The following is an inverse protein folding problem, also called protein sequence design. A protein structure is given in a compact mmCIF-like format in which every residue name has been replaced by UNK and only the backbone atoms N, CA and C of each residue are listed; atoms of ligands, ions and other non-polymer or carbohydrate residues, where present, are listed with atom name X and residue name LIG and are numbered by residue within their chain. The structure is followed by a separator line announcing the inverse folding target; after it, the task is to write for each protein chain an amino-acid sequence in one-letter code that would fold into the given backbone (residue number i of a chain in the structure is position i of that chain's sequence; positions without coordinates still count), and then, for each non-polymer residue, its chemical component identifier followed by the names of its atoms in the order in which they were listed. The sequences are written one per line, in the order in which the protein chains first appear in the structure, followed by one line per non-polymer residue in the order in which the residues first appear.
data_IF_437730238823
#
_entry.id   IF_437730238823
#
_cell.length_a   1.000
_cell.length_b   1.000
_cell.length_c   1.000
_cell.angle_alpha   90.00
_cell.angle_beta   90.00
_cell.angle_gamma   90.00
#
_symmetry.space_group_name_H-M   'P 1'
#
loop_
_entity.id
_entity.type
_entity.pdbx_description
1 polymer ?
#
# COMPACT_ATOMS: atom_id res chain seq x y z
N UNK A 1 11.82 -6.06 -4.17
CA UNK A 1 11.66 -6.59 -3.08
C UNK A 1 12.48 -5.15 -2.25
N UNK A 2 12.18 -4.95 -1.36
CA UNK A 2 12.65 -3.92 0.08
C UNK A 2 13.81 -4.61 0.53
N UNK A 3 15.22 -3.53 0.65
CA UNK A 3 16.45 -4.46 1.76
C UNK A 3 15.83 -4.25 3.17
N UNK A 4 16.35 -5.17 3.62
CA UNK A 4 16.13 -5.62 5.09
C UNK A 4 16.30 -4.53 6.02
N UNK A 5 17.34 -3.90 5.40
CA UNK A 5 17.72 -1.83 6.41
C UNK A 5 16.85 -1.09 6.04
N UNK A 6 16.27 -0.73 5.61
CA UNK A 6 15.06 -0.10 4.77
C UNK A 6 13.68 -0.61 5.37
N UNK A 7 13.48 -1.81 5.91
CA UNK A 7 12.27 -2.42 6.31
C UNK A 7 12.29 -2.08 7.99
N UNK A 8 13.50 -1.63 8.58
CA UNK A 8 13.96 -1.61 10.15
C UNK A 8 13.74 -0.10 10.02
N UNK A 9 14.06 0.76 9.50
CA UNK A 9 14.04 2.15 9.20
C UNK A 9 12.20 2.61 9.29
N UNK A 10 11.89 1.49 8.44
CA UNK A 10 10.23 2.08 8.37
C UNK A 10 9.43 1.69 9.64
N UNK A 11 10.35 0.25 10.38
CA UNK A 11 9.92 -0.10 11.56
C UNK A 11 10.17 0.87 12.80
N UNK A 12 11.52 2.09 12.55
CA UNK A 12 11.56 2.94 13.75
C UNK A 12 10.82 3.95 13.39
N UNK A 13 10.33 4.42 12.28
CA UNK A 13 9.47 5.63 11.83
C UNK A 13 8.33 5.46 12.35
N UNK A 14 7.46 4.43 12.74
CA UNK A 14 6.42 3.29 13.05
C UNK A 14 6.47 3.84 14.27
N UNK A 15 7.10 3.15 15.37
CA UNK A 15 7.36 3.48 16.19
C UNK A 15 7.51 4.57 17.06
N UNK A 16 8.49 5.55 16.59
CA UNK A 16 8.28 7.01 17.02
C UNK A 16 6.87 7.52 16.91
N UNK A 17 6.18 6.95 16.28
CA UNK A 17 4.86 7.62 15.84
C UNK A 17 3.69 7.07 17.01
N UNK A 18 3.72 5.91 17.41
CA UNK A 18 3.39 5.00 18.30
C UNK A 18 2.13 4.03 17.27
N UNK A 19 2.58 3.68 15.87
CA UNK A 19 2.10 3.12 15.12
C UNK A 19 2.55 1.32 15.73
N UNK A 20 1.73 0.45 15.85
CA UNK A 20 2.21 -0.56 16.85
C UNK A 20 2.22 -1.89 16.21
N UNK A 21 1.77 -2.04 14.30
CA UNK A 21 1.56 -2.95 13.78
C UNK A 21 2.47 -2.65 12.48
N UNK A 22 3.11 -3.28 11.75
CA UNK A 22 3.26 -3.60 10.61
C UNK A 22 2.94 -4.35 9.59
N UNK A 23 1.68 -4.09 8.32
CA UNK A 23 1.63 -5.29 7.75
C UNK A 23 2.39 -5.43 6.65
N UNK A 24 3.13 -6.82 6.68
CA UNK A 24 3.90 -6.80 5.19
C UNK A 24 3.77 -7.82 4.35
N UNK A 25 3.40 -7.32 3.91
CA UNK A 25 2.58 -7.80 2.16
C UNK A 25 4.14 -8.49 0.95
N UNK A 26 3.72 -9.76 1.66
CA UNK A 26 5.38 -10.76 1.32
C UNK A 26 4.86 -11.39 -0.14
N UNK A 27 3.98 -11.52 -0.65
CA UNK A 27 3.36 -12.57 -1.86
C UNK A 27 2.78 -11.60 -2.56
N UNK A 28 2.54 -11.51 -4.00
CA UNK A 28 2.09 -10.99 -4.96
C UNK A 28 2.16 -11.61 -6.24
N UNK A 29 1.49 -11.40 -7.50
CA UNK A 29 1.41 -11.72 -9.19
C UNK A 29 3.17 -11.85 -9.52
N UNK A 30 3.77 -10.54 -9.16
CA UNK A 30 5.02 -9.77 -9.30
C UNK A 30 6.52 -10.27 -8.49
N UNK A 31 6.06 -11.39 -7.43
CA UNK A 31 6.97 -11.80 -7.23
C UNK A 31 6.48 -12.84 -5.51
N UNK A 32 7.43 -13.25 -5.26
CA UNK A 32 7.27 -14.30 -3.70
C UNK A 32 8.44 -14.12 -3.07
N UNK A 33 8.14 -13.33 -1.67
CA UNK A 33 9.95 -12.73 -1.00
C UNK A 33 9.85 -13.81 0.41
N UNK A 34 9.13 -14.83 0.46
CA UNK A 34 9.35 -15.47 1.69
C UNK A 34 9.62 -17.14 1.50
N UNK A 35 10.80 -17.44 2.10
CA UNK A 35 11.11 -18.90 1.74
C UNK A 35 10.22 -20.28 2.27
N UNK A 36 9.61 -21.27 1.39
CA UNK A 36 8.85 -22.11 1.90
C UNK A 36 9.92 -23.32 1.74
N UNK A 37 10.61 -24.06 2.82
CA UNK A 37 11.71 -24.85 2.40
C UNK A 37 10.81 -26.08 1.75
N UNK A 38 9.53 -26.36 2.15
CA UNK A 38 9.04 -27.77 0.98
C UNK A 38 8.75 -27.47 -0.24
N UNK A 39 8.84 -26.06 -0.50
CA UNK A 39 8.55 -25.59 -2.10
C UNK A 39 9.69 -24.41 -2.31
N UNK A 40 10.84 -24.52 -2.61
CA UNK A 40 12.21 -24.27 -2.52
C UNK A 40 12.08 -22.78 -3.93
N UNK A 41 10.98 -23.73 -5.25
CA UNK A 41 10.95 -22.79 -6.57
C UNK A 41 10.60 -21.52 -6.07
N UNK A 42 9.06 -21.13 -5.15
CA UNK A 42 8.99 -20.05 -5.07
C UNK A 42 9.61 -19.38 -4.76
N UNK A 43 10.41 -19.47 -4.27
CA UNK A 43 11.88 -18.20 -4.24
C UNK A 43 12.76 -18.20 -5.81
N UNK A 44 12.97 -19.43 -6.00
CA UNK A 44 14.20 -19.58 -7.39
C UNK A 44 13.85 -19.23 -8.34
N UNK A 45 11.75 -19.05 -8.71
CA UNK A 45 11.93 -19.07 -9.52
C UNK A 45 10.33 -17.65 -9.28
N UNK A 46 9.65 -18.17 -8.67
CA UNK A 46 8.66 -17.13 -8.04
C UNK A 46 9.59 -15.25 -7.29
N UNK A 47 10.78 -15.48 -7.15
CA UNK A 47 11.21 -14.30 -6.31
C UNK A 47 12.06 -13.10 -7.46
N UNK A 48 12.00 -13.59 -8.51
CA UNK A 48 11.94 -12.67 -9.77
C UNK A 48 11.63 -13.11 -11.04
N UNK A 49 11.99 -12.04 -11.32
CA UNK A 49 10.78 -11.70 -12.66
C UNK A 49 11.98 -10.59 -13.74
N UNK A 50 11.65 -11.31 -15.16
CA UNK A 50 12.55 -10.48 -16.05
C UNK A 50 11.74 -9.61 -16.94
N UNK A 51 12.39 -8.45 -16.60
CA UNK A 51 11.98 -6.77 -17.56
C UNK A 51 12.11 -6.87 -18.73
N UNK A 52 11.61 -6.30 -19.13
CA UNK A 52 11.45 -5.20 -20.62
C UNK A 52 12.28 -5.64 -21.45
N UNK A 53 13.63 -5.10 -21.01
CA UNK A 53 14.66 -5.15 -21.32
C UNK A 53 15.74 -6.45 -21.28
N UNK A 54 15.33 -7.25 -21.02
CA UNK A 54 15.79 -8.05 -20.23
C UNK A 54 16.43 -8.78 -19.40
N UNK A 55 16.03 -7.14 -18.11
CA UNK A 55 16.86 -7.80 -16.51
C UNK A 55 16.17 -8.33 -15.75
N UNK A 56 16.60 -9.29 -15.17
CA UNK A 56 16.32 -10.22 -14.07
C UNK A 56 16.11 -9.08 -12.76
N UNK A 57 15.07 -8.84 -12.10
CA UNK A 57 15.18 -8.25 -10.82
C UNK A 57 14.29 -9.09 -10.04
N UNK A 58 14.10 -8.93 -8.60
CA UNK A 58 13.46 -9.59 -7.79
C UNK A 58 14.04 -10.18 -6.65
N UNK A 59 14.08 -11.16 -5.90
CA UNK A 59 15.03 -11.30 -4.70
C UNK A 59 13.74 -11.85 -3.68
N UNK A 60 14.22 -12.11 -2.50
CA UNK A 60 13.72 -12.94 -1.37
C UNK A 60 14.53 -12.65 0.22
N UNK A 61 13.61 -12.82 1.14
CA UNK A 61 13.91 -12.80 2.56
C UNK A 61 14.64 -13.98 2.63
N UNK A 62 15.62 -14.24 3.42
CA UNK A 62 16.51 -15.37 4.12
C UNK A 62 15.29 -15.92 5.59
N UNK A 63 15.23 -16.81 5.95
CA UNK A 63 14.33 -16.89 7.31
C UNK A 63 15.32 -16.31 8.58
N UNK A 64 16.62 -16.13 8.16
CA UNK A 64 16.94 -15.56 9.21
C UNK A 64 16.87 -14.20 9.25
N UNK A 65 16.93 -13.04 8.47
CA UNK A 65 16.46 -11.51 7.78
C UNK A 65 14.66 -11.77 8.09
N UNK A 66 14.40 -12.44 8.20
CA UNK A 66 13.10 -12.66 8.56
C UNK A 66 12.50 -12.47 10.22
N UNK A 67 13.34 -13.67 10.47
CA UNK A 67 13.52 -13.56 12.11
C UNK A 67 14.25 -12.38 12.91
N UNK A 68 15.03 -11.83 12.13
CA UNK A 68 15.73 -10.84 13.15
C UNK A 68 14.85 -9.31 12.55
N UNK A 69 14.17 -9.31 11.91
CA UNK A 69 13.08 -8.16 11.40
C UNK A 69 11.97 -8.32 12.31
N UNK A 70 11.64 -9.35 12.92
CA UNK A 70 10.44 -9.53 13.77
C UNK A 70 10.80 -8.90 15.14
N UNK A 71 11.97 -10.01 15.14
CA UNK A 71 12.54 -9.49 16.60
C UNK A 71 12.87 -7.74 16.86
N UNK A 72 13.56 -7.28 15.64
CA UNK A 72 13.69 -5.93 15.58
C UNK A 72 12.63 -5.07 15.97
N UNK A 73 11.36 -5.69 15.23
CA UNK A 73 10.19 -4.71 15.50
C UNK A 73 9.50 -4.94 16.88
N UNK A 74 9.75 -6.44 17.70
CA UNK A 74 8.84 -6.57 18.72
C UNK A 74 9.89 -5.82 19.90
N UNK A 75 11.08 -5.40 19.64
CA UNK A 75 12.25 -4.53 20.72
C UNK A 75 11.75 -2.99 20.48
N UNK A 76 10.42 -2.59 19.40
CA UNK A 76 10.16 -1.49 19.17
C UNK A 76 8.46 -1.46 19.65
N UNK A 77 7.77 -2.84 20.05
CA UNK A 77 6.58 -2.69 20.21
C UNK A 77 5.75 -2.63 19.03
N UNK A 78 6.24 -3.29 17.69
CA UNK A 78 5.78 -2.99 16.60
C UNK A 78 5.26 -4.58 16.55
N UNK A 79 4.33 -4.93 15.75
CA UNK A 79 3.86 -6.21 15.85
C UNK A 79 3.99 -6.17 13.95
N UNK A 80 4.32 -7.40 13.62
CA UNK A 80 4.39 -7.57 12.20
C UNK A 80 3.43 -8.62 11.64
N UNK A 81 2.45 -8.59 10.90
CA UNK A 81 1.51 -9.03 10.50
C UNK A 81 1.64 -9.79 8.65
N UNK A 82 2.17 -10.82 8.67
CA UNK A 82 2.76 -11.19 7.39
C UNK A 82 1.52 -11.58 6.43
N UNK A 83 1.57 -10.44 5.21
CA UNK A 83 0.21 -11.38 3.90
C UNK A 83 0.86 -12.26 2.83
N UNK A 84 -0.21 -12.99 3.13
CA UNK A 84 -0.06 -14.13 1.74
C UNK A 84 -0.73 -14.40 0.97
N UNK A 85 -0.90 -13.89 -0.09
CA UNK A 85 -2.17 -14.00 -1.15
C UNK A 85 -2.53 -15.07 -1.17
N UNK A 86 -3.81 -14.89 -1.35
CA UNK A 86 -5.18 -16.49 -2.27
C UNK A 86 -6.44 -15.66 -1.91
N UNK A 87 -7.10 -16.46 -2.86
CA UNK A 87 -6.41 -16.92 -4.20
C UNK A 87 -5.98 -16.50 -4.85
N UNK A 88 -6.84 -15.00 -5.44
CA UNK A 88 -5.49 -14.54 -6.45
C UNK A 88 -4.19 -13.84 -6.13
N UNK A 89 -4.13 -13.33 -6.93
CA UNK A 89 -2.65 -12.65 -6.60
C UNK A 89 -1.61 -13.24 -6.84
N UNK A 90 -1.47 -14.63 -6.97
CA UNK A 90 -0.76 -16.01 -7.20
C UNK A 90 0.44 -16.57 -7.73
N UNK A 91 0.53 -15.10 -9.34
CA UNK A 91 1.03 -15.65 -10.29
C UNK A 91 2.59 -16.11 -9.93
N UNK A 92 3.07 -15.62 -9.52
CA UNK A 92 4.84 -15.43 -8.89
C UNK A 92 4.88 -17.37 -8.67
N UNK A 93 3.51 -17.92 -8.09
CA UNK A 93 3.51 -18.90 -6.89
C UNK A 93 3.27 -19.93 -8.11
N UNK A 94 1.74 -19.83 -9.05
CA UNK A 94 1.87 -20.21 -10.13
C UNK A 94 3.00 -20.67 -11.32
N UNK A 95 3.66 -19.63 -11.51
CA UNK A 95 4.90 -19.84 -12.13
C UNK A 95 5.97 -20.80 -11.72
N UNK A 96 6.13 -20.75 -10.19
CA UNK A 96 7.28 -21.89 -9.27
C UNK A 96 6.43 -23.24 -9.29
N UNK A 97 5.01 -23.41 -9.11
CA UNK A 97 4.50 -24.41 -9.08
C UNK A 97 3.19 -24.71 -10.55
N UNK A 98 2.90 -24.49 -11.38
CA UNK A 98 2.01 -24.54 -12.54
C UNK A 98 0.79 -25.16 -12.45
N UNK A 99 0.82 -26.52 -11.73
CA UNK A 99 -0.01 -27.59 -11.27
C UNK A 99 -1.21 -26.67 -9.93
N UNK A 100 -0.67 -25.65 -9.29
CA UNK A 100 -1.21 -24.89 -8.63
C UNK A 100 -2.46 -24.29 -9.34
N UNK A 101 -2.55 -23.86 -10.05
CA UNK A 101 -3.70 -23.07 -11.03
C UNK A 101 -4.46 -24.40 -11.93
N UNK A 102 -5.24 -23.47 -12.36
CA UNK A 102 -6.83 -24.40 -12.90
C UNK A 102 -5.94 -25.09 -14.28
N UNK A 103 -5.17 -24.51 -15.06
CA UNK A 103 -4.59 -24.79 -16.46
C UNK A 103 -3.27 -25.79 -16.31
N UNK A 104 -2.88 -26.13 -15.30
CA UNK A 104 -1.55 -26.00 -15.41
C UNK A 104 -0.53 -25.84 -15.90
N UNK A 105 -0.22 -25.00 -17.11
CA UNK A 105 0.28 -24.47 -17.86
C UNK A 105 1.37 -23.69 -17.33
N UNK A 106 2.51 -23.60 -17.77
CA UNK A 106 3.85 -23.29 -17.46
C UNK A 106 3.46 -21.70 -17.76
N UNK A 107 3.96 -20.45 -16.74
CA UNK A 107 3.71 -19.04 -17.17
C UNK A 107 5.19 -18.32 -16.50
N UNK A 108 5.06 -17.00 -16.80
CA UNK A 108 6.26 -16.79 -16.89
C UNK A 108 5.71 -15.31 -15.08
N UNK A 109 6.47 -15.24 -14.44
CA UNK A 109 6.41 -13.97 -13.00
C UNK A 109 6.48 -12.44 -13.87
N UNK A 110 4.84 -12.23 -13.86
CA UNK A 110 4.85 -10.85 -14.51
C UNK A 110 5.76 -9.80 -14.23
N UNK A 111 5.85 -8.99 -14.82
CA UNK A 111 7.03 -7.90 -14.79
C UNK A 111 6.13 -6.51 -14.86
N UNK A 112 4.27 -6.54 -15.21
CA UNK A 112 3.27 -5.59 -15.15
C UNK A 112 2.30 -5.44 -14.38
N UNK A 113 1.86 -4.85 -14.34
CA UNK A 113 0.48 -4.43 -13.16
C UNK A 113 -0.56 -4.78 -13.44
N UNK A 114 -1.51 -5.26 -12.70
CA UNK A 114 -2.39 -5.63 -13.37
C UNK A 114 -3.48 -6.84 -12.62
N UNK A 115 -4.61 -6.94 -12.41
CA UNK A 115 -5.68 -8.12 -11.79
C UNK A 115 -5.55 -9.39 -13.02
N UNK A 116 -5.09 -10.70 -12.94
CA UNK A 116 -4.51 -11.64 -13.18
C UNK A 116 -5.70 -12.61 -13.77
N UNK A 117 -6.02 -13.31 -14.39
CA UNK A 117 -7.13 -14.03 -14.63
C UNK A 117 -6.77 -15.82 -13.65
N UNK A 118 -5.22 -16.20 -14.02
CA UNK A 118 -4.89 -16.69 -13.10
C UNK A 118 -4.66 -17.05 -11.65
N UNK A 119 -5.59 -18.00 -10.99
CA UNK A 119 -5.56 -18.25 -9.66
C UNK A 119 -5.42 -19.09 -8.83
N UNK A 120 -5.32 -19.36 -7.72
CA UNK A 120 -4.99 -21.06 -7.68
C UNK A 120 -6.36 -21.95 -7.65
N UNK A 121 -6.24 -23.38 -8.02
CA UNK A 121 -7.18 -23.93 -8.41
C UNK A 121 -8.33 -24.10 -6.82
N UNK A 122 -9.41 -23.81 -6.52
CA UNK A 122 -9.87 -24.22 -5.24
C UNK A 122 -11.03 -25.57 -5.70
N UNK A 123 -10.70 -26.33 -6.64
CA UNK A 123 -11.27 -27.37 -6.63
C UNK A 123 -10.47 -28.67 -6.52
N UNK A 124 -8.78 -28.40 -5.88
CA UNK A 124 -7.82 -29.21 -5.54
C UNK A 124 -7.50 -29.19 -4.86
N UNK A 125 -7.46 -30.27 -4.06
CA UNK A 125 -7.35 -30.28 -2.26
C UNK A 125 -5.98 -30.75 -2.56
N UNK A 126 -4.80 -30.68 -3.50
CA UNK A 126 -3.09 -30.53 -3.36
C UNK A 126 -2.76 -29.26 -3.48
N UNK A 127 -3.94 -28.24 -3.50
CA UNK A 127 -4.15 -26.57 -3.41
C UNK A 127 -3.61 -26.49 -2.51
N UNK A 128 -4.89 -27.09 -2.31
CA UNK A 128 -5.38 -26.61 -0.45
C UNK A 128 -4.10 -27.24 0.79
N UNK A 129 -3.59 -28.40 0.16
CA UNK A 129 -2.57 -28.59 1.32
C UNK A 129 -1.05 -28.38 0.64
N UNK A 130 -0.88 -27.41 -0.24
CA UNK A 130 0.05 -27.13 -0.50
C UNK A 130 -0.18 -25.45 0.51
N UNK A 131 -1.10 -24.74 0.20
CA UNK A 131 -1.51 -23.41 1.15
C UNK A 131 -1.78 -24.33 2.72
N UNK A 132 -1.60 -25.16 3.34
CA UNK A 132 -1.52 -25.35 4.85
C UNK A 132 -0.16 -25.70 5.27
N UNK A 133 1.13 -26.03 3.83
CA UNK A 133 2.72 -25.91 4.39
C UNK A 133 2.76 -24.65 4.47
N UNK A 134 3.00 -23.70 3.28
CA UNK A 134 2.53 -22.44 3.13
C UNK A 134 2.52 -21.87 4.59
N UNK A 135 1.29 -21.54 4.77
CA UNK A 135 0.58 -20.83 6.03
C UNK A 135 1.78 -22.29 7.37
N UNK A 136 1.66 -22.82 7.42
CA UNK A 136 2.77 -23.90 8.66
C UNK A 136 3.72 -22.95 8.81
N UNK A 137 5.01 -22.91 7.44
CA UNK A 137 5.78 -22.34 7.57
C UNK A 137 5.89 -20.86 7.89
N UNK A 138 4.61 -19.83 7.60
CA UNK A 138 4.40 -18.71 8.11
C UNK A 138 4.59 -18.65 9.15
N UNK A 139 3.30 -19.45 9.98
CA UNK A 139 3.38 -19.46 11.60
C UNK A 139 4.84 -19.86 12.47
N UNK A 140 5.92 -20.24 11.85
CA UNK A 140 6.75 -20.80 12.64
C UNK A 140 8.21 -19.60 12.20
N UNK A 141 7.76 -18.36 11.52
CA UNK A 141 8.53 -17.30 10.98
C UNK A 141 8.08 -16.07 11.61
N UNK A 142 6.54 -15.80 12.11
CA UNK A 142 5.97 -15.05 12.60
C UNK A 142 5.15 -15.31 14.10
N UNK A 143 5.27 -14.67 15.29
CA UNK A 143 4.57 -14.65 16.32
C UNK A 143 3.23 -14.29 16.49
N UNK A 144 2.77 -13.24 15.16
CA UNK A 144 1.11 -12.65 14.96
C UNK A 144 0.34 -13.55 15.07
N UNK A 145 -0.31 -13.17 16.48
CA UNK A 145 -2.22 -14.21 16.18
C UNK A 145 -2.48 -14.29 15.18
N UNK A 146 -2.35 -12.85 14.21
CA UNK A 146 -3.44 -12.67 12.89
C UNK A 146 -2.16 -13.11 11.72
N UNK A 147 -2.97 -13.26 10.74
CA UNK A 147 -1.74 -13.90 9.33
C UNK A 147 -2.94 -13.33 8.23
N UNK A 148 -2.68 -12.55 7.51
CA UNK A 148 -3.34 -11.64 6.38
C UNK A 148 -3.56 -12.75 5.01
N UNK A 149 -4.55 -12.91 4.37
CA UNK A 149 -4.16 -14.16 3.26
C UNK A 149 -5.08 -13.30 2.17
N UNK A 150 -5.01 -11.90 1.85
CA UNK A 150 -5.62 -11.07 0.72
C UNK A 150 -6.56 -11.39 0.74
N UNK A 151 -7.24 -12.31 -0.59
CA UNK A 151 -8.87 -12.11 -0.61
C UNK A 151 -9.19 -11.52 -1.53
N UNK A 152 -8.67 -10.66 -1.99
CA UNK A 152 -9.26 -9.37 -2.81
C UNK A 152 -8.94 -10.06 -4.56
N UNK A 153 -9.90 -9.14 -5.34
CA UNK A 153 -9.82 -9.13 -6.89
C UNK A 153 -9.56 -10.43 -7.28
N UNK A 154 -10.10 -11.14 -7.09
CA UNK A 154 -9.91 -12.67 -7.16
C UNK A 154 -11.38 -13.18 -8.69
N UNK A 155 -10.45 -12.94 -10.22
CA UNK A 155 -11.06 -13.22 -11.05
C UNK A 155 -11.28 -15.03 -11.56
N UNK A 156 -12.90 -15.01 -11.32
CA UNK A 156 -13.50 -16.18 -11.40
C UNK A 156 -13.32 -16.94 -12.59
N UNK A 157 -12.88 -16.53 -13.94
CA UNK A 157 -13.04 -17.02 -15.03
C UNK A 157 -12.43 -18.83 -15.23
N UNK A 158 -11.20 -18.62 -14.64
CA UNK A 158 -10.37 -19.70 -14.50
C UNK A 158 -11.27 -20.94 -14.06
N UNK A 159 -12.29 -20.51 -12.92
CA UNK A 159 -12.85 -21.89 -12.24
C UNK A 159 -13.79 -22.05 -12.53
N UNK A 160 -14.81 -21.16 -13.25
CA UNK A 160 -15.70 -21.67 -14.62
C UNK A 160 -15.60 -22.86 -15.63
N UNK A 161 -14.88 -22.16 -16.11
CA UNK A 161 -13.76 -23.08 -16.82
C UNK A 161 -13.06 -24.61 -16.35
N UNK A 162 -12.98 -24.71 -15.25
CA UNK A 162 -12.06 -25.92 -14.50
C UNK A 162 -13.03 -27.23 -14.03
N UNK A 163 -13.22 -28.14 -14.62
CA UNK A 163 -13.70 -29.23 -14.27
C UNK A 163 -13.72 -29.99 -12.91
N UNK A 164 -12.45 -29.31 -12.31
CA UNK A 164 -12.06 -29.87 -11.03
C UNK A 164 -12.83 -28.53 -9.79
N UNK A 165 -13.07 -27.08 -10.45
CA UNK A 165 -13.25 -26.44 -9.52
C UNK A 165 -15.19 -26.60 -9.70
N UNK A 166 -15.53 -27.09 -10.79
CA UNK A 166 -17.27 -27.13 -11.10
C UNK A 166 -17.68 -28.85 -10.34
N UNK A 167 -16.73 -29.74 -10.55
CA UNK A 167 -17.00 -31.17 -9.67
C UNK A 167 -17.29 -30.74 -8.28
N UNK A 168 -15.88 -29.64 -7.58
CA UNK A 168 -16.39 -29.33 -6.24
C UNK A 168 -17.32 -28.36 -5.98
N UNK A 169 -17.57 -27.68 -6.85
CA UNK A 169 -19.26 -26.81 -6.45
C UNK A 169 -20.31 -27.53 -6.89
N UNK A 170 -20.32 -28.50 -7.91
CA UNK A 170 -21.37 -29.94 -7.42
C UNK A 170 -21.41 -30.55 -6.50
N UNK A 171 -20.11 -31.39 -5.70
CA UNK A 171 -20.05 -31.89 -4.71
C UNK A 171 -20.53 -31.14 -3.28
N UNK A 172 -20.53 -29.74 -3.29
CA UNK A 172 -20.82 -29.15 -1.97
C UNK A 172 -22.11 -28.45 -2.20
N UNK A 173 -23.25 -28.17 -3.06
CA UNK A 173 -23.89 -27.68 -3.72
C UNK A 173 -23.73 -26.20 -4.26
N UNK A 174 -22.64 -25.53 -4.57
CA UNK A 174 -22.38 -24.59 -5.18
C UNK A 174 -23.39 -23.99 -6.13
N UNK A 175 -23.61 -23.01 -6.61
CA UNK A 175 -24.25 -22.71 -7.71
C UNK A 175 -23.32 -20.58 -8.35
N UNK A 176 -22.79 -20.18 -7.25
CA UNK A 176 -21.71 -19.22 -7.60
C UNK A 176 -20.42 -19.66 -7.24
N UNK A 177 -19.42 -19.44 -8.14
CA UNK A 177 -17.57 -19.62 -7.88
C UNK A 177 -17.40 -18.61 -6.65
N UNK A 178 -18.08 -17.51 -6.16
CA UNK A 178 -17.80 -16.54 -5.07
C UNK A 178 -18.29 -17.58 -3.86
N UNK A 179 -19.22 -18.79 -3.69
CA UNK A 179 -18.76 -20.06 -2.85
C UNK A 179 -17.21 -20.66 -2.91
N UNK A 180 -16.78 -20.93 -3.83
CA UNK A 180 -15.19 -21.27 -4.15
C UNK A 180 -14.69 -20.51 -3.09
N UNK A 181 -14.66 -19.33 -3.28
CA UNK A 181 -13.43 -18.46 -2.73
C UNK A 181 -13.72 -18.72 -1.16
N UNK A 182 -15.10 -18.42 -1.27
CA UNK A 182 -15.22 -18.62 0.47
C UNK A 182 -15.33 -20.04 0.99
N UNK A 183 -14.71 -20.83 0.11
CA UNK A 183 -14.69 -22.35 0.46
C UNK A 183 -13.38 -22.12 1.21
N UNK A 184 -12.63 -22.02 0.30
CA UNK A 184 -10.83 -21.70 0.09
C UNK A 184 -10.82 -20.73 1.21
N UNK A 185 -11.10 -19.59 1.38
CA UNK A 185 -10.95 -19.13 2.34
C UNK A 185 -11.13 -19.83 3.90
N UNK A 186 -12.52 -20.46 4.35
CA UNK A 186 -12.41 -21.07 5.27
C UNK A 186 -12.00 -22.44 5.54
N UNK A 187 -11.10 -22.59 4.30
CA UNK A 187 -9.97 -24.01 4.52
C UNK A 187 -9.27 -23.51 5.66
N UNK A 188 -8.60 -22.34 4.79
CA UNK A 188 -7.18 -21.89 5.17
C UNK A 188 -7.61 -21.34 7.10
N UNK A 189 -8.85 -20.56 7.10
CA UNK A 189 -9.06 -19.72 8.16
C UNK A 189 -9.28 -21.67 9.51
N UNK A 190 -9.86 -22.47 9.33
CA UNK A 190 -9.51 -23.72 10.15
C UNK A 190 -8.43 -24.03 10.40
N UNK A 191 -7.64 -24.07 9.55
CA UNK A 191 -6.58 -24.58 9.18
C UNK A 191 -5.75 -23.79 10.40
N UNK A 192 -5.40 -22.61 10.08
CA UNK A 192 -5.23 -21.41 11.46
C UNK A 192 -5.42 -21.21 12.52
N UNK A 193 -7.02 -21.03 12.65
CA UNK A 193 -7.41 -21.51 14.09
C UNK A 193 -7.06 -22.82 14.98
N UNK A 194 -6.94 -23.64 14.11
CA UNK A 194 -6.32 -25.11 14.71
C UNK A 194 -4.88 -25.15 15.00
N UNK A 195 -4.12 -23.67 15.25
CA UNK A 195 -2.94 -23.46 15.09
C UNK A 195 -2.87 -22.01 16.54
N UNK A 196 -4.28 -21.88 16.84
CA UNK A 196 -4.33 -20.52 17.66
C UNK A 196 -4.26 -19.24 16.96
N UNK A 197 -3.97 -19.17 15.27
CA UNK A 197 -4.34 -17.76 14.79
C UNK A 197 -5.51 -17.82 13.81
N UNK A 198 -5.89 -16.36 13.48
CA UNK A 198 -6.72 -15.59 13.49
C UNK A 198 -6.50 -15.73 11.55
N UNK A 199 -7.61 -15.55 10.96
CA UNK A 199 -7.27 -14.95 9.48
C UNK A 199 -7.62 -13.41 9.82
N UNK A 200 -7.22 -12.78 9.14
CA UNK A 200 -7.34 -11.62 8.38
C UNK A 200 -7.54 -11.50 6.75
N UNK A 201 -8.40 -10.77 6.23
CA UNK A 201 -8.58 -10.52 4.71
C UNK A 201 -9.08 -9.19 4.39
N UNK A 202 -8.99 -8.99 2.78
CA UNK A 202 -9.30 -7.81 2.54
C UNK A 202 -10.82 -8.13 2.16
N UNK A 203 -12.01 -6.65 2.48
CA UNK A 203 -13.09 -6.99 2.10
C UNK A 203 -14.60 -7.35 1.26
N UNK A 204 -13.33 -8.28 1.06
CA UNK A 204 -13.93 -9.00 -0.36
C UNK A 204 -14.44 -10.27 0.24
N UNK A 205 -13.25 -10.91 0.96
CA UNK A 205 -14.03 -11.72 1.73
C UNK A 205 -15.63 -11.74 2.40
N UNK A 206 -15.58 -10.77 2.83
CA UNK A 206 -17.40 -10.43 3.55
C UNK A 206 -18.06 -11.51 2.53
N UNK A 207 -18.31 -11.33 1.32
CA UNK A 207 -18.92 -12.42 0.30
C UNK A 207 -18.87 -13.86 0.01
N UNK A 208 -19.98 -13.71 1.02
CA UNK A 208 -20.55 -15.34 1.10
C UNK A 208 -19.62 -15.91 2.47
N UNK A 209 -19.32 -15.15 3.40
CA UNK A 209 -19.42 -15.80 4.87
C UNK A 209 -18.24 -15.75 5.31
N UNK A 210 -17.74 -15.40 6.75
CA UNK A 210 -16.53 -15.54 7.16
C UNK A 210 -16.77 -16.90 8.17
N UNK A 211 -15.12 -17.32 8.31
CA UNK A 211 -14.76 -17.95 8.96
C UNK A 211 -15.09 -17.66 10.70
N UNK A 212 -15.08 -18.38 11.45
CA UNK A 212 -14.92 -18.07 12.70
C UNK A 212 -13.81 -17.46 13.58
N UNK A 213 -13.84 -15.83 14.31
CA UNK A 213 -13.05 -15.02 14.25
C UNK A 213 -12.56 -14.72 13.17
N UNK A 214 -12.20 -14.90 12.34
CA UNK A 214 -12.17 -13.80 10.93
C UNK A 214 -11.86 -11.99 11.30
N UNK A 215 -10.72 -11.58 10.67
CA UNK A 215 -11.06 -10.35 10.52
C UNK A 215 -11.10 -9.56 9.46
N UNK A 216 -11.40 -7.97 9.31
CA UNK A 216 -11.72 -7.53 8.22
C UNK A 216 -10.80 -6.42 7.70
N UNK A 217 -9.92 -6.71 6.40
CA UNK A 217 -9.78 -4.94 6.24
C UNK A 217 -10.37 -4.50 5.21
N UNK A 218 -11.00 -3.43 5.39
CA UNK A 218 -11.66 -2.35 4.56
C UNK A 218 -11.10 -1.64 3.92
N UNK A 219 -10.99 -1.89 2.54
CA UNK A 219 -10.23 -0.38 1.62
C UNK A 219 -10.95 -0.25 0.59
N UNK A 220 -11.74 -0.84 -0.05
CA UNK A 220 -12.92 -0.35 -1.07
C UNK A 220 -14.16 1.46 -0.32
N UNK A 221 -13.28 1.04 0.48
CA UNK A 221 -14.27 2.37 1.27
C UNK A 221 -14.55 2.37 2.70
N UNK A 222 -15.53 2.72 3.46
CA UNK A 222 -15.68 2.35 4.27
C UNK A 222 -17.09 1.29 4.54
N UNK A 223 -17.75 0.97 3.73
CA UNK A 223 -18.91 0.21 3.25
C UNK A 223 -18.47 -1.12 4.28
N UNK A 224 -17.47 -1.94 3.55
CA UNK A 224 -16.87 -3.11 4.73
C UNK A 224 -16.90 -3.15 5.81
N UNK A 225 -16.37 -1.69 6.69
CA UNK A 225 -16.02 -1.82 7.70
C UNK A 225 -17.60 -1.25 8.35
N UNK A 226 -19.06 -0.99 8.01
CA UNK A 226 -19.91 -1.18 8.27
C UNK A 226 -20.63 -2.42 8.08
N UNK A 227 -20.45 -3.38 7.04
CA UNK A 227 -20.76 -4.80 6.63
C UNK A 227 -20.10 -5.61 8.12
N UNK A 228 -18.68 -5.33 7.93
CA UNK A 228 -18.26 -6.50 9.12
C UNK A 228 -18.60 -6.38 10.49
N UNK A 229 -19.13 -4.84 11.23
CA UNK A 229 -19.26 -4.31 12.34
C UNK A 229 -20.36 -5.39 12.78
N UNK A 230 -21.68 -4.79 11.60
CA UNK A 230 -23.01 -5.52 11.92
C UNK A 230 -22.69 -6.96 12.06
N UNK A 231 -22.12 -7.73 10.91
CA UNK A 231 -21.69 -9.20 11.47
C UNK A 231 -21.03 -9.70 12.74
N UNK A 232 -20.51 -8.58 13.29
CA UNK A 232 -19.75 -8.96 14.66
C UNK A 232 -18.55 -8.81 14.72
N UNK A 233 -17.67 -8.65 13.52
CA UNK A 233 -16.45 -9.31 12.93
C UNK A 233 -15.27 -7.46 13.49
N UNK A 234 -14.03 -7.91 14.05
CA UNK A 234 -13.50 -6.80 13.99
C UNK A 234 -12.33 -6.40 12.45
N UNK A 235 -12.87 -4.84 12.45
CA UNK A 235 -12.11 -4.11 11.39
C UNK A 235 -11.22 -3.31 11.51
N UNK A 236 -10.18 -3.33 10.36
CA UNK A 236 -9.27 -2.26 10.25
C UNK A 236 -9.44 -1.64 8.95
N UNK A 237 -9.15 -0.15 9.13
CA UNK A 237 -9.99 0.65 8.02
C UNK A 237 -8.36 1.29 6.97
N UNK A 238 -8.48 0.93 5.75
CA UNK A 238 -7.62 1.60 4.87
C UNK A 238 -8.17 2.19 3.83
N UNK A 239 -9.08 2.93 3.75
CA UNK A 239 -10.00 3.40 2.72
C UNK A 239 -9.29 3.83 1.47
N UNK A 240 -8.98 3.60 -0.34
CA UNK A 240 -8.62 4.37 -1.06
C UNK A 240 -8.47 5.73 -0.83
N UNK A 241 -9.27 6.57 -0.45
CA UNK A 241 -9.98 7.63 -0.43
C UNK A 241 -8.60 8.55 -0.02
N UNK A 242 -8.22 7.76 1.55
CA UNK A 242 -7.22 8.91 2.41
C UNK A 242 -6.29 7.83 2.66
N UNK A 243 -5.85 6.72 2.71
CA UNK A 243 -5.23 5.75 3.07
C UNK A 243 -3.86 5.30 2.01
N UNK A 244 -4.11 5.42 1.11
CA UNK A 244 -3.59 4.64 0.07
C UNK A 244 -2.20 5.91 -0.66
N UNK A 245 -1.36 5.97 0.51
CA UNK A 245 -0.15 6.63 -0.23
C UNK A 245 0.98 6.42 -0.98
N UNK A 246 0.38 5.70 -1.71
CA UNK A 246 1.09 5.50 -2.77
C UNK A 246 0.75 6.72 -3.89
N UNK A 247 -0.62 6.78 -3.90
CA UNK A 247 -1.17 8.28 -4.45
C UNK A 247 -0.76 9.34 -4.65
N UNK A 248 -0.64 10.18 -5.70
CA UNK A 248 0.16 11.50 -5.45
C UNK A 248 -0.75 12.53 -4.56
N UNK A 249 0.43 13.00 -4.35
CA UNK A 249 -0.28 14.61 -3.31
C UNK A 249 -1.11 14.80 -3.53
N UNK A 250 -1.45 15.27 -5.06
CA UNK A 250 -2.70 15.88 -5.44
C UNK A 250 -4.24 15.27 -4.98
N UNK A 251 -3.78 14.17 -4.76
CA UNK A 251 -5.08 13.26 -4.29
C UNK A 251 -5.08 13.02 -3.26
N UNK A 252 -4.33 12.29 -2.57
CA UNK A 252 -4.21 12.40 -1.14
C UNK A 252 -2.74 12.89 -0.41
N UNK A 253 -3.39 14.22 0.16
CA UNK A 253 -2.36 15.41 1.04
C UNK A 253 -2.47 14.43 2.06
N UNK A 254 -1.94 15.93 3.21
CA UNK A 254 -1.52 15.25 5.07
C UNK A 254 -2.50 15.55 5.34
N UNK A 255 -3.13 16.74 4.88
CA UNK A 255 -4.24 17.23 5.67
C UNK A 255 -5.94 16.39 4.93
N UNK A 256 -5.81 15.67 3.78
CA UNK A 256 -6.88 14.89 3.59
C UNK A 256 -6.72 13.52 4.28
N UNK A 257 -5.56 13.59 4.87
CA UNK A 257 -5.49 11.94 5.49
C UNK A 257 -5.61 12.62 7.10
N UNK A 258 -4.95 13.67 7.55
CA UNK A 258 -5.45 13.99 9.02
C UNK A 258 -6.97 14.52 9.42
N UNK A 259 -7.92 14.47 8.46
CA UNK A 259 -9.26 14.74 8.09
C UNK A 259 -9.94 13.14 7.96
N UNK A 260 -9.35 12.65 8.06
CA UNK A 260 -10.10 11.21 8.14
C UNK A 260 -10.95 11.06 9.24
N UNK A 261 -11.99 10.03 9.08
CA UNK A 261 -12.71 9.51 10.06
C UNK A 261 -12.86 8.06 10.05
N UNK A 262 -11.87 7.40 10.89
CA UNK A 262 -11.98 5.55 10.69
C UNK A 262 -12.77 4.92 11.39
N UNK A 263 -13.79 5.72 12.12
CA UNK A 263 -15.24 4.67 12.74
C UNK A 263 -16.63 5.67 12.05
N UNK A 264 -16.77 5.22 11.02
CA UNK A 264 -18.52 5.49 10.55
C UNK A 264 -19.35 5.23 11.51
N UNK A 265 -20.38 6.05 11.36
CA UNK A 265 -21.27 6.29 12.26
C UNK A 265 -22.30 5.15 12.30
N UNK A 266 -22.16 4.61 11.09
CA UNK A 266 -23.11 2.82 11.31
C UNK A 266 -22.14 1.89 11.79
N UNK A 267 -21.09 1.96 12.00
CA UNK A 267 -20.25 1.28 13.03
C UNK A 267 -20.24 1.47 14.68
N UNK A 268 -21.02 2.49 14.45
CA UNK A 268 -20.64 2.60 16.00
C UNK A 268 -21.87 1.97 16.83
N UNK A 269 -21.28 1.36 18.04
CA UNK A 269 -22.17 0.35 18.86
C UNK A 269 -22.79 -0.78 18.57
N UNK A 270 -21.75 -1.09 17.03
CA UNK A 270 -22.00 -2.61 16.61
C UNK A 270 -21.78 -3.21 17.56
N UNK A 271 -21.88 -5.21 17.09
CA UNK A 271 -21.02 -5.93 17.40
C UNK A 271 -19.67 -6.45 17.58
N UNK A 272 -19.22 -5.80 16.16
CA UNK A 272 -17.90 -5.79 16.10
C UNK A 272 -17.07 -4.19 16.00
N UNK A 273 -16.11 -4.45 16.04
CA UNK A 273 -15.25 -3.03 16.00
C UNK A 273 -14.96 -2.83 15.33
N UNK A 274 -14.00 -1.55 15.33
CA UNK A 274 -12.66 -0.66 14.26
C UNK A 274 -11.63 -0.81 15.23
N UNK A 275 -11.14 -1.60 15.03
CA UNK A 275 -9.55 -1.86 16.06
C UNK A 275 -8.81 -0.57 15.73
N UNK A 276 -8.87 -0.11 14.33
CA UNK A 276 -8.04 1.05 13.83
C UNK A 276 -7.84 1.09 11.94
N UNK A 277 -6.70 1.84 11.96
CA UNK A 277 -6.70 2.15 10.67
C UNK A 277 -5.30 2.00 9.87
N UNK A 278 -4.88 1.82 8.86
CA UNK A 278 -3.85 1.33 8.54
C UNK A 278 -3.70 2.27 6.95
N UNK A 279 -2.16 2.66 6.63
CA UNK A 279 -1.76 3.44 5.13
C UNK A 279 -1.09 2.18 4.89
N UNK A 280 -1.49 2.15 3.15
CA UNK A 280 -1.12 1.29 2.75
C UNK A 280 0.38 2.04 2.03
N UNK A 281 1.06 1.35 1.40
CA UNK A 281 2.48 1.82 0.11
C UNK A 281 2.47 0.72 -0.61
N UNK A 282 1.84 1.10 -1.78
CA UNK A 282 1.69 -0.37 -2.86
C UNK A 282 3.23 0.52 -3.65
N UNK A 283 3.98 -0.68 -4.01
CA UNK A 283 5.10 -0.71 -4.57
C UNK A 283 5.19 -0.58 -6.27
N UNK A 284 4.53 -0.67 -6.99
CA UNK A 284 4.32 -0.83 -8.44
C UNK A 284 5.08 0.55 -9.17
N UNK A 285 4.89 2.14 -8.41
CA UNK A 285 5.44 2.86 -9.07
C UNK A 285 6.41 3.35 -7.98
N UNK A 286 6.67 2.95 -7.06
CA UNK A 286 7.50 3.74 -6.28
C UNK A 286 8.35 2.54 -5.87
N UNK A 287 9.48 3.21 -6.25
CA UNK A 287 11.32 2.47 -5.95
C UNK A 287 11.30 2.84 -4.69
N UNK A 288 12.16 1.76 -3.49
CA UNK A 288 12.56 1.88 -2.28
C UNK A 288 12.84 3.41 -1.93
N UNK A 289 13.51 4.39 -2.67
CA UNK A 289 14.31 5.65 -2.28
C UNK A 289 12.85 6.60 -2.16
N UNK A 290 11.93 6.34 -2.68
CA UNK A 290 10.81 7.23 -2.67
C UNK A 290 9.79 7.02 -1.60
N UNK A 291 9.63 5.59 -0.97
CA UNK A 291 8.97 4.67 0.17
C UNK A 291 8.59 5.69 1.08
N UNK A 292 10.14 6.70 1.65
CA UNK A 292 9.99 6.94 3.16
C UNK A 292 9.25 8.74 2.85
N UNK A 293 9.83 9.21 1.44
CA UNK A 293 9.11 10.44 1.19
C UNK A 293 7.47 10.13 0.87
N UNK A 294 7.22 9.36 0.34
CA UNK A 294 5.34 8.98 0.47
C UNK A 294 4.69 8.59 1.18
N UNK A 295 5.29 7.94 2.49
CA UNK A 295 4.71 7.46 3.45
C UNK A 295 4.57 8.92 4.72
N UNK A 296 5.47 9.75 4.68
CA UNK A 296 5.90 10.61 5.69
C UNK A 296 5.88 11.76 4.70
N UNK A 297 5.42 12.89 5.75
CA UNK A 297 4.65 12.43 6.98
C UNK A 297 3.07 11.99 6.76
N UNK A 298 2.87 12.10 5.75
CA UNK A 298 1.25 11.66 5.43
C UNK A 298 0.79 10.74 6.50
N UNK A 299 1.68 9.13 6.83
CA UNK A 299 0.92 8.40 8.03
C UNK A 299 1.24 8.88 9.44
N UNK A 300 1.71 10.17 9.32
CA UNK A 300 2.19 10.77 10.84
C UNK A 300 0.83 11.56 11.14
N UNK A 301 0.11 11.86 10.01
CA UNK A 301 -1.44 12.75 10.36
C UNK A 301 -2.72 11.70 10.59
N UNK A 302 -2.02 10.17 9.74
CA UNK A 302 -3.10 8.81 10.65
C UNK A 302 -3.00 8.65 11.87
N UNK A 303 -1.60 8.42 11.71
CA UNK A 303 -1.41 8.55 13.34
C UNK A 303 -2.09 9.31 14.72
N UNK A 304 -1.79 10.35 14.25
CA UNK A 304 -2.40 11.43 14.90
C UNK A 304 -3.94 11.35 15.57
N UNK A 305 -4.40 10.95 14.10
CA UNK A 305 -5.89 10.94 14.27
C UNK A 305 -6.41 9.30 15.37
N UNK A 306 -5.68 8.28 14.77
CA UNK A 306 -5.82 6.99 15.37
C UNK A 306 -5.70 7.17 16.97
N UNK A 307 -4.42 8.41 17.56
CA UNK A 307 -4.23 8.29 18.58
C UNK A 307 -4.77 9.17 19.28
N UNK A 308 -5.63 10.30 18.78
CA UNK A 308 -6.37 11.79 19.42
C UNK A 308 -7.25 11.18 19.20
N UNK A 309 -8.04 10.66 18.19
CA UNK A 309 -9.54 10.39 17.75
C UNK A 309 -10.38 11.75 16.95
N UNK A 310 -11.23 11.40 16.53
CA UNK A 310 -12.06 12.78 15.79
C UNK A 310 -12.09 14.20 16.63
N UNK A 311 -12.66 13.80 17.45
CA UNK A 311 -13.16 14.54 18.33
C UNK A 311 -12.22 15.50 19.16
N UNK A 312 -11.34 15.38 18.37
CA UNK A 312 -10.72 16.20 19.11
C UNK A 312 -9.00 16.93 17.81
N UNK A 313 -9.06 15.77 16.80
CA UNK A 313 -8.32 16.10 15.25
C UNK A 313 -9.31 17.04 14.25
N UNK A 314 -10.97 17.24 14.24
CA UNK A 314 -11.95 17.49 13.52
C UNK A 314 -12.41 19.17 14.27
N UNK A 315 -11.58 19.45 15.35
CA UNK A 315 -11.50 20.91 15.89
C UNK A 315 -11.28 21.95 15.17
N UNK A 316 -11.27 23.36 15.06
CA UNK A 316 -10.95 24.48 14.65
C UNK A 316 -10.15 24.28 14.79
N UNK A 317 -9.02 24.68 14.34
CA UNK A 317 -7.61 25.09 14.23
C UNK A 317 -6.13 23.76 14.59
N UNK A 318 -7.34 22.44 14.70
CA UNK A 318 -6.56 21.53 15.28
C UNK A 318 -5.15 21.24 14.25
N UNK A 319 -5.23 21.36 12.89
CA UNK A 319 -4.70 20.80 11.96
C UNK A 319 -3.42 21.60 12.20
N UNK A 320 -3.45 23.47 12.36
CA UNK A 320 -2.44 24.10 12.00
C UNK A 320 -1.51 24.00 13.61
N UNK A 321 -2.11 23.35 14.49
CA UNK A 321 -1.42 22.74 16.04
C UNK A 321 -0.59 21.82 15.53
N UNK A 322 -1.48 20.73 14.94
CA UNK A 322 -0.48 19.50 14.55
C UNK A 322 0.71 19.92 13.97
N UNK A 323 0.36 20.90 12.79
CA UNK A 323 1.72 21.29 11.87
C UNK A 323 3.12 21.42 12.81
N UNK A 324 2.42 22.36 13.58
CA UNK A 324 3.49 22.82 14.66
C UNK A 324 4.36 21.92 15.59
N UNK A 325 3.54 20.62 15.87
CA UNK A 325 4.61 19.48 16.47
C UNK A 325 4.86 19.03 15.07
N UNK A 326 4.22 19.04 14.03
CA UNK A 326 5.21 18.48 12.99
C UNK A 326 6.52 19.01 12.67
N UNK A 327 6.74 19.68 12.93
CA UNK A 327 7.72 20.45 12.55
C UNK A 327 9.03 19.86 13.72
N UNK A 328 8.56 20.02 15.11
CA UNK A 328 9.51 18.96 15.92
C UNK A 328 9.69 18.06 15.61
N UNK A 329 8.58 17.19 15.33
CA UNK A 329 8.83 15.44 14.57
C UNK A 329 10.31 15.69 13.55
N UNK A 330 9.84 16.98 12.54
CA UNK A 330 10.99 16.75 11.64
C UNK A 330 12.01 16.60 11.81
N UNK A 331 12.86 17.62 13.24
CA UNK A 331 13.78 17.56 13.67
C UNK A 331 14.46 15.86 13.62
N UNK A 332 13.71 15.39 14.67
CA UNK A 332 14.01 13.63 14.99
C UNK A 332 14.08 13.13 14.13
N UNK A 333 13.32 12.95 12.92
CA UNK A 333 13.59 12.06 11.52
C UNK A 333 14.85 12.58 11.19
N UNK A 334 15.19 13.72 10.69
CA UNK A 334 16.69 14.20 10.02
C UNK A 334 17.98 13.81 10.82
N UNK A 335 17.93 13.80 12.48
CA UNK A 335 18.61 13.10 13.59
C UNK A 335 18.51 11.39 13.42
N UNK A 336 17.53 11.01 13.13
CA UNK A 336 17.90 9.44 12.50
C UNK A 336 18.00 9.06 10.83
N UNK A 337 18.33 10.28 10.70
CA UNK A 337 18.62 9.98 9.13
C UNK A 337 17.03 9.64 8.11
N UNK A 338 16.17 9.97 8.38
CA UNK A 338 15.28 9.55 7.35
C UNK A 338 14.66 10.90 6.82
N UNK A 339 14.26 10.53 6.07
CA UNK A 339 13.89 12.07 5.02
C UNK A 339 12.63 11.72 4.64
N UNK A 340 11.33 12.74 4.86
CA UNK A 340 9.93 12.60 4.73
C UNK A 340 9.96 13.51 3.85
N UNK A 341 8.98 13.39 3.01
CA UNK A 341 8.52 14.06 1.73
C UNK A 341 7.25 15.12 2.46
N UNK A 342 7.04 15.69 0.95
CA UNK A 342 6.01 16.66 1.24
C UNK A 342 4.88 16.99 1.70
N UNK A 343 4.10 17.75 2.52
CA UNK A 343 2.99 17.46 3.12
C UNK A 343 1.59 17.75 2.06
N UNK A 344 1.94 18.48 0.86
CA UNK A 344 1.02 18.07 -0.21
C UNK A 344 1.29 18.59 -1.42
N UNK A 345 0.70 19.48 -2.45
CA UNK A 345 1.49 20.12 -3.13
C UNK A 345 1.93 21.18 -2.63
N UNK A 346 3.37 21.70 -3.18
CA UNK A 346 4.20 22.67 -2.75
C UNK A 346 4.09 23.94 -2.89
N UNK A 347 3.55 24.50 -4.22
CA UNK A 347 3.54 25.51 -5.25
C UNK A 347 2.16 25.45 -5.64
N UNK A 348 1.82 26.93 -6.08
CA UNK A 348 0.33 27.08 -7.05
C UNK A 348 1.15 28.08 -7.53
N UNK A 349 0.62 27.90 -9.03
CA UNK A 349 0.86 28.52 -10.25
C UNK A 349 -0.39 29.44 -10.41
N UNK A 350 -0.13 30.73 -11.03
CA UNK A 350 -1.13 31.74 -11.61
C UNK A 350 -0.87 32.17 -12.64
N UNK A 351 -1.92 32.26 -13.86
CA UNK A 351 -0.77 32.47 -15.34
C UNK A 351 -2.15 33.68 -15.39
N UNK A 352 -1.87 34.64 -16.00
CA UNK A 352 -2.27 35.89 -16.49
C UNK A 352 -1.38 36.74 -17.77
N UNK A 353 -2.31 36.82 -18.22
CA UNK A 353 -2.05 37.87 -19.61
C UNK A 353 -1.01 39.19 -19.08
N UNK A 354 0.08 39.04 -20.19
CA UNK A 354 0.79 40.73 -19.97
C UNK A 354 0.87 41.30 -21.17
N UNK A 355 1.71 42.30 -21.12
CA UNK A 355 1.91 42.82 -22.44
C UNK A 355 2.59 42.21 -23.38
N UNK A 356 1.92 42.46 -24.93
CA UNK A 356 3.22 42.18 -26.28
C UNK A 356 3.30 40.73 -26.33
N UNK A 357 1.84 39.63 -25.94
CA UNK A 357 2.16 38.29 -26.42
C UNK A 357 2.96 37.35 -25.10
N UNK A 358 3.32 38.39 -23.90
CA UNK A 358 4.07 37.69 -22.97
C UNK A 358 2.99 37.19 -22.07
N UNK A 359 3.17 36.29 -20.96
CA UNK A 359 2.42 35.90 -20.06
C UNK A 359 3.33 36.20 -18.94
N UNK A 360 2.44 36.28 -17.29
CA UNK A 360 2.96 36.57 -16.41
C UNK A 360 2.62 35.26 -15.81
N UNK A 361 3.10 34.33 -14.65
CA UNK A 361 3.42 33.17 -14.30
C UNK A 361 3.87 33.54 -13.02
N UNK A 362 3.23 33.98 -11.93
CA UNK A 362 3.40 33.61 -10.85
C UNK A 362 3.06 32.44 -9.70
N UNK A 363 4.85 32.00 -8.97
CA UNK A 363 4.85 30.86 -8.36
C UNK A 363 4.77 31.04 -6.73
N UNK A 364 3.40 30.87 -6.69
CA UNK A 364 3.48 31.02 -5.19
C UNK A 364 3.60 29.70 -3.68
N UNK A 365 4.37 29.94 -2.87
CA UNK A 365 4.36 28.58 -1.75
C UNK A 365 2.86 28.50 -1.34
N UNK A 366 2.33 26.67 -1.46
CA UNK A 366 1.25 26.49 -1.32
C UNK A 366 1.04 25.51 0.04
N UNK A 367 2.41 25.84 0.84
CA UNK A 367 2.80 25.04 1.82
C UNK A 367 3.66 25.57 2.50
N UNK A 368 3.53 25.63 4.17
CA UNK A 368 4.74 26.25 4.68
C UNK A 368 6.43 25.77 4.79
N UNK A 369 7.14 26.84 4.85
CA UNK A 369 8.09 26.58 4.84
C UNK A 369 9.12 25.59 3.05
N UNK A 370 7.96 26.11 2.18
CA UNK A 370 8.55 25.66 0.87
C UNK A 370 9.33 26.82 0.21
N UNK A 371 9.90 26.71 -0.67
CA UNK A 371 10.87 27.44 -1.25
C UNK A 371 11.42 26.84 -2.51
N UNK A 372 12.27 27.64 -3.24
CA UNK A 372 13.00 27.16 -4.48
C UNK A 372 12.89 27.36 -5.82
N UNK A 373 13.91 26.88 -6.51
CA UNK A 373 14.31 28.04 -7.74
C UNK A 373 13.27 27.49 -8.94
N UNK A 374 12.66 28.73 -9.96
CA UNK A 374 11.65 28.26 -10.80
C UNK A 374 12.40 28.60 -12.07
N UNK A 375 12.46 27.38 -13.17
CA UNK A 375 12.93 27.74 -14.68
C UNK A 375 11.50 27.58 -15.66
N UNK A 376 11.51 28.74 -16.45
CA UNK A 376 10.81 28.13 -17.59
C UNK A 376 11.16 27.68 -18.78
N UNK A 377 10.77 26.78 -19.23
CA UNK A 377 11.57 25.50 -20.24
C UNK A 377 10.70 26.12 -21.68
N UNK A 378 10.65 26.23 -22.64
CA UNK A 378 10.03 26.23 -23.76
C UNK A 378 9.95 25.09 -24.60
N UNK A 379 8.87 24.64 -25.33
CA UNK A 379 8.64 23.03 -26.12
C UNK A 379 9.50 23.03 -26.87
N UNK A 380 10.14 23.76 -27.28
CA UNK A 380 11.30 23.82 -28.18
C UNK A 380 12.37 24.22 -28.25
N UNK A 381 13.03 24.18 -27.11
CA UNK A 381 14.17 24.21 -25.92
C UNK A 381 14.58 23.18 -24.72
N UNK A 382 15.60 23.13 -24.86
CA UNK A 382 16.18 22.28 -23.48
C UNK A 382 16.46 23.00 -22.46
N UNK A 383 16.97 24.21 -22.58
CA UNK A 383 17.47 24.73 -21.81
C UNK A 383 16.33 26.52 -20.90
N UNK A 384 16.47 26.64 -19.80
CA UNK A 384 15.28 27.57 -19.46
C UNK A 384 15.47 29.03 -20.10
N UNK A 385 14.98 29.43 -20.33
CA UNK A 385 14.45 30.71 -20.74
C UNK A 385 14.68 32.06 -19.91
N UNK A 386 13.86 31.55 -18.64
CA UNK A 386 13.60 32.46 -17.69
C UNK A 386 13.98 31.66 -16.28
N UNK A 387 14.35 32.28 -15.55
CA UNK A 387 14.60 31.81 -13.57
C UNK A 387 14.23 32.69 -12.66
N UNK A 388 13.63 32.08 -11.58
CA UNK A 388 13.46 33.02 -10.39
C UNK A 388 13.28 32.13 -9.27
N UNK A 389 12.71 32.39 -7.95
CA UNK A 389 12.18 31.67 -7.40
C UNK A 389 10.99 31.57 -6.73
N UNK A 390 10.38 30.90 -6.02
CA UNK A 390 9.52 30.34 -5.08
C UNK A 390 8.64 31.70 -4.13
N UNK A 391 7.72 32.10 -4.91
CA UNK A 391 7.28 33.79 -4.21
C UNK A 391 7.40 34.89 -5.04
N UNK A 392 8.02 34.51 -6.68
CA UNK A 392 8.39 35.73 -7.92
C UNK A 392 7.59 35.05 -8.71
N UNK A 393 7.73 36.10 -9.72
CA UNK A 393 7.25 35.78 -10.87
C UNK A 393 7.76 36.06 -11.88
N UNK A 394 7.46 35.12 -13.00
CA UNK A 394 8.13 35.37 -14.53
C UNK A 394 7.46 35.59 -15.66
N UNK A 395 8.16 36.12 -16.16
CA UNK A 395 7.66 36.87 -17.94
C UNK A 395 7.99 36.35 -18.59
N UNK A 396 7.28 35.09 -19.68
CA UNK A 396 7.41 34.28 -20.49
C UNK A 396 6.46 34.66 -21.69
N UNK A 397 7.02 34.07 -23.16
CA UNK A 397 6.83 33.79 -23.91
C UNK A 397 6.30 32.84 -24.63
N UNK A 398 5.28 32.20 -25.38
CA UNK A 398 5.45 30.89 -26.31
C UNK A 398 4.86 29.73 -25.20
N UNK A 399 4.72 28.39 -25.69
CA UNK A 399 4.53 27.31 -25.18
C UNK A 399 5.54 27.01 -24.63
N UNK A 400 5.50 26.23 -23.21
CA UNK A 400 6.22 25.48 -22.46
C UNK A 400 6.12 24.83 -20.88
N UNK A 401 6.76 24.62 -20.15
CA UNK A 401 6.85 24.40 -19.03
C UNK A 401 7.47 25.08 -17.84
N UNK A 402 6.81 25.52 -16.43
CA UNK A 402 7.21 26.15 -15.49
C UNK A 402 8.01 24.33 -14.83
N UNK A 403 9.19 24.61 -14.62
CA UNK A 403 9.83 23.86 -13.46
C UNK A 403 10.14 24.62 -11.74
N UNK A 404 9.99 23.41 -11.12
CA UNK A 404 10.07 24.26 -9.54
C UNK A 404 10.98 23.10 -8.79
N UNK A 405 11.98 23.57 -8.41
CA UNK A 405 13.02 22.42 -8.16
C UNK A 405 12.78 22.54 -6.55
N UNK A 406 11.75 22.02 -5.50
CA UNK A 406 11.36 22.02 -5.12
C UNK A 406 12.41 22.25 -3.10
N UNK A 407 12.39 23.12 -2.52
CA UNK A 407 13.17 23.24 -0.93
C UNK A 407 11.58 23.03 -0.01
N UNK A 408 12.45 22.31 1.38
CA UNK A 408 11.29 22.34 2.16
C UNK A 408 12.47 22.92 3.38
N UNK A 409 12.05 23.94 4.64
CA UNK A 409 12.76 24.27 5.45
C UNK A 409 14.49 24.51 5.49
N UNK A 410 14.54 24.65 3.77
CA UNK A 410 15.94 25.52 3.52
C UNK A 410 16.48 24.48 3.22
N UNK A 411 15.88 23.02 2.51
CA UNK A 411 16.71 22.11 2.29
C UNK A 411 15.94 21.62 0.70
N UNK A 412 16.82 21.03 -0.18
CA UNK A 412 16.60 20.56 -1.84
C UNK A 412 15.70 19.23 -1.35
N UNK A 413 14.83 19.30 -1.80
CA UNK A 413 13.81 17.95 -1.84
C UNK A 413 14.29 16.88 -2.62
N UNK A 414 15.01 17.25 -3.82
CA UNK A 414 15.02 16.22 -4.96
C UNK A 414 13.52 16.40 -5.50
N UNK A 415 12.70 17.09 -5.41
CA UNK A 415 11.26 16.79 -6.17
C UNK A 415 11.58 18.17 -6.96
N UNK A 416 10.84 17.97 -8.12
CA UNK A 416 10.40 19.15 -9.17
C UNK A 416 9.45 18.89 -9.87
N UNK A 417 8.31 20.17 -9.39
CA UNK A 417 7.25 20.09 -9.73
C UNK A 417 7.54 20.94 -11.65
N UNK A 418 6.42 19.98 -12.42
CA UNK A 418 6.38 20.64 -13.88
C UNK A 418 4.53 21.33 -14.03
N UNK A 419 4.79 22.25 -14.86
CA UNK A 419 3.51 22.58 -14.70
C UNK A 419 3.57 23.17 -16.45
N UNK A 420 2.60 22.63 -17.23
CA UNK A 420 2.02 23.07 -18.45
C UNK A 420 1.62 24.85 -18.87
N UNK A 421 2.56 25.68 -19.40
CA UNK A 421 1.99 26.77 -19.79
C UNK A 421 1.68 27.12 -21.49
N UNK A 422 0.20 26.87 -21.65
CA UNK A 422 -0.37 27.29 -22.94
C UNK A 422 -0.07 28.31 -23.49
N UNK A 423 0.61 28.96 -24.39
CA UNK A 423 0.26 30.30 -25.29
C UNK A 423 -0.90 30.58 -25.36
N UNK A 424 -1.35 31.75 -25.37
CA UNK A 424 -2.72 32.40 -25.81
C UNK A 424 -2.01 33.18 -26.93
#
# INVERSE_FOLDING_TARGET
MMEPSFVKQVIDALSLQKMNVLHWHLTEDQGWRIPIPAYPKLTEIGGFRTEEDGTVTGGFYTKQEIQEIVRYAADRHVQIIPEIEMPGHCRAALAAYPWLGCTGETMDVPNNWGVFKDVYCAGQDTTLSFMRAVLDEVCTLFPSEVIHIGGDEVPRVRWEDCERCQSRMADLGFTDESQLQTYFINQMGAHLSSKGRRIMGWDEILEGGLPEGAMVQSWRGMQGAVEATHLGTDVVVSPTSHCYLDYPLRSIDLEKVYGFNPIPEEAQGQLGRVLGGECNMWTERAPQDQVMGKVFPRATGLAEVLWSGTAVTLKEGAYDRFLTRLDGLAQRWAHMGLEPGLEGVPVALSVQPHVQGTVEVAVEPALRHVGGDVAFVPDDESEPVAEGRVGGSLFVSGLGEVRVDVSMRGRATGVTERFPVAGH
#
